data_IF_728382167568
#
_entry.id   IF_728382167568
#
_cell.length_a   1.000
_cell.length_b   1.000
_cell.length_c   1.000
_cell.angle_alpha   90.00
_cell.angle_beta   90.00
_cell.angle_gamma   90.00
#
_symmetry.space_group_name_H-M   'P 1'
#
loop_
_entity.id
_entity.type
_entity.pdbx_description
1 polymer ?
#
# COMPACT_ATOMS: atom_id res chain seq x y z
N UNK A 1 4.04 10.55 -35.32
CA UNK A 1 5.32 10.59 -34.22
C UNK A 1 5.27 9.49 -33.85
N UNK A 2 6.47 8.73 -33.18
CA UNK A 2 6.57 7.70 -32.89
C UNK A 2 6.60 8.32 -31.28
N UNK A 3 5.33 7.99 -30.36
CA UNK A 3 5.35 7.91 -28.92
C UNK A 3 6.05 7.07 -28.39
N UNK A 4 7.48 7.26 -28.08
CA UNK A 4 8.16 5.88 -27.08
C UNK A 4 7.30 5.23 -26.30
N UNK A 5 7.02 4.15 -26.62
CA UNK A 5 6.19 3.31 -24.98
C UNK A 5 7.43 3.21 -24.17
N UNK A 6 6.22 3.89 -23.32
CA UNK A 6 6.93 3.92 -21.64
C UNK A 6 6.09 2.75 -21.38
N UNK A 7 7.17 1.44 -20.76
CA UNK A 7 7.00 0.63 -20.33
C UNK A 7 7.05 0.21 -18.37
N UNK A 8 5.97 -0.49 -17.87
CA UNK A 8 6.15 -0.29 -16.31
C UNK A 8 7.60 -0.89 -15.85
N UNK A 9 8.27 -0.54 -14.74
CA UNK A 9 9.48 -0.89 -13.89
C UNK A 9 9.31 -2.90 -14.02
N UNK A 10 10.83 -2.89 -14.38
CA UNK A 10 11.25 -4.42 -13.63
C UNK A 10 10.41 -5.27 -12.83
N UNK A 11 10.32 -6.51 -12.49
CA UNK A 11 10.35 -7.48 -11.35
C UNK A 11 11.67 -7.71 -10.85
N UNK A 12 11.10 -7.45 -9.42
CA UNK A 12 12.49 -7.22 -8.56
C UNK A 12 12.31 -8.70 -8.15
N UNK A 13 13.36 -9.70 -8.32
CA UNK A 13 13.46 -11.09 -8.03
C UNK A 13 14.47 -11.10 -7.26
N UNK A 14 15.17 -9.84 -6.89
CA UNK A 14 16.59 -10.29 -5.39
C UNK A 14 15.98 -9.55 -4.38
N UNK A 15 16.24 -9.57 -2.96
CA UNK A 15 16.04 -8.90 -2.18
C UNK A 15 16.36 -7.07 -2.69
N UNK A 16 16.17 -5.86 -1.84
CA UNK A 16 16.42 -5.06 -2.59
C UNK A 16 15.81 -3.85 -1.16
N UNK A 17 16.30 -2.52 -0.82
CA UNK A 17 15.85 -1.60 -0.23
C UNK A 17 15.71 -0.55 -0.88
N UNK A 18 14.64 -0.12 -1.44
CA UNK A 18 14.72 1.14 -2.20
C UNK A 18 14.11 2.21 -1.27
N UNK A 19 14.92 3.04 -0.75
CA UNK A 19 14.66 3.76 -0.16
C UNK A 19 14.74 5.68 -0.82
N UNK A 20 13.54 6.14 -0.46
CA UNK A 20 13.65 7.76 -0.94
C UNK A 20 13.99 8.37 0.62
N UNK A 21 14.10 8.39 1.48
CA UNK A 21 13.97 8.85 2.72
C UNK A 21 15.71 9.42 2.69
N UNK A 22 16.33 8.61 2.17
CA UNK A 22 17.91 9.47 1.79
C UNK A 22 17.70 10.82 0.90
N UNK A 23 16.61 11.43 0.23
CA UNK A 23 16.21 12.02 -0.67
C UNK A 23 16.70 13.71 0.21
N UNK A 24 17.71 15.02 0.08
CA UNK A 24 17.62 15.99 0.52
C UNK A 24 15.78 16.90 0.24
N UNK A 25 15.98 17.14 1.70
CA UNK A 25 14.32 17.61 1.78
C UNK A 25 13.22 17.04 2.26
N UNK A 26 13.54 15.33 2.65
CA UNK A 26 12.54 14.36 3.36
C UNK A 26 12.94 15.04 4.61
N UNK A 27 14.05 14.67 5.60
CA UNK A 27 13.98 15.72 7.10
C UNK A 27 13.84 17.07 6.40
N UNK A 28 13.17 18.03 7.75
CA UNK A 28 12.71 17.24 8.97
C UNK A 28 11.46 16.90 8.84
N UNK A 29 10.90 17.22 7.61
CA UNK A 29 8.93 16.93 7.47
C UNK A 29 8.67 16.05 7.24
N UNK A 30 9.52 15.13 6.92
CA UNK A 30 8.95 13.07 6.86
C UNK A 30 7.73 13.38 5.55
N UNK A 31 7.87 14.01 4.54
CA UNK A 31 7.58 13.81 3.63
C UNK A 31 8.35 13.40 2.13
N UNK A 32 7.63 12.41 1.84
CA UNK A 32 8.26 11.53 0.48
C UNK A 32 8.33 12.86 -0.93
N UNK A 33 9.55 12.45 -1.34
CA UNK A 33 9.96 13.63 -2.45
C UNK A 33 10.02 13.15 -3.97
N UNK A 34 10.61 11.51 -3.69
CA UNK A 34 10.49 10.48 -5.08
C UNK A 34 9.42 10.08 -5.33
N UNK A 35 8.87 10.40 -6.64
CA UNK A 35 7.85 10.11 -7.11
C UNK A 35 7.84 9.22 -8.32
N UNK A 36 7.32 8.17 -8.46
CA UNK A 36 7.23 6.78 -9.23
C UNK A 36 6.06 7.34 -9.51
N UNK A 37 6.16 7.73 -10.56
CA UNK A 37 5.20 8.42 -11.78
C UNK A 37 4.13 7.75 -12.73
N UNK A 38 3.36 6.75 -12.96
CA UNK A 38 2.98 6.28 -13.98
C UNK A 38 1.80 6.79 -14.86
N UNK A 39 2.02 7.74 -15.11
CA UNK A 39 0.84 8.38 -15.94
C UNK A 39 1.31 8.35 -17.34
N UNK A 40 2.52 8.14 -17.58
CA UNK A 40 3.05 7.53 -19.31
C UNK A 40 3.32 6.36 -19.41
N UNK A 41 3.15 5.33 -18.41
CA UNK A 41 2.98 3.99 -18.51
C UNK A 41 2.28 3.30 -20.03
N UNK A 42 2.21 3.30 -20.96
CA UNK A 42 1.02 2.74 -22.29
C UNK A 42 1.66 0.69 -22.07
N UNK A 43 2.04 0.34 -21.62
CA UNK A 43 2.36 -1.31 -21.83
C UNK A 43 3.24 -1.29 -20.47
N UNK A 44 2.43 -2.86 -20.22
CA UNK A 44 2.62 -3.82 -18.91
C UNK A 44 4.39 -4.87 -19.53
N UNK A 45 5.02 -4.27 -18.24
CA UNK A 45 6.10 -5.54 -17.98
C UNK A 45 5.47 -6.58 -17.52
N UNK A 46 5.80 -7.64 -18.04
CA UNK A 46 5.70 -9.37 -17.60
C UNK A 46 3.81 -9.38 -17.36
N UNK A 47 3.09 -8.32 -18.56
CA UNK A 47 1.56 -8.75 -18.13
C UNK A 47 0.97 -7.81 -16.99
N UNK A 48 1.67 -6.54 -16.21
CA UNK A 48 0.94 -5.80 -15.36
C UNK A 48 1.70 -4.39 -15.41
N UNK A 49 0.97 -3.59 -15.39
CA UNK A 49 1.68 -2.10 -14.86
C UNK A 49 1.81 -1.72 -13.96
N UNK A 50 1.79 -1.84 -13.12
CA UNK A 50 1.93 -1.81 -11.64
C UNK A 50 3.66 -0.98 -11.32
N UNK A 51 3.19 -0.11 -10.19
CA UNK A 51 4.19 0.66 -10.10
C UNK A 51 5.89 0.01 -9.66
N UNK A 52 5.70 -1.20 -8.28
CA UNK A 52 6.54 -1.64 -8.29
C UNK A 52 6.23 -3.45 -8.25
N UNK A 53 6.73 -4.33 -8.93
CA UNK A 53 6.42 -5.63 -8.70
C UNK A 53 7.55 -6.09 -8.48
N UNK A 54 6.67 -6.87 -6.70
CA UNK A 54 8.22 -7.64 -5.78
C UNK A 54 7.75 -9.04 -5.59
N UNK A 55 8.61 -9.90 -6.29
CA UNK A 55 8.48 -11.39 -6.06
C UNK A 55 9.41 -11.87 -5.29
N UNK A 56 10.84 -10.90 -4.85
CA UNK A 56 11.63 -11.21 -3.82
C UNK A 56 11.05 -11.32 -2.64
N UNK A 57 11.67 -11.93 -1.53
CA UNK A 57 11.50 -12.23 -0.11
C UNK A 57 12.33 -10.94 0.47
N UNK A 58 12.22 -10.06 1.57
CA UNK A 58 13.15 -9.81 2.34
C UNK A 58 13.34 -8.46 1.50
N UNK A 59 12.25 -7.35 0.64
CA UNK A 59 12.61 -6.25 0.02
C UNK A 59 11.90 -4.77 1.06
N UNK A 60 12.46 -4.14 1.04
CA UNK A 60 12.01 -2.65 1.52
C UNK A 60 12.14 -1.31 1.08
N UNK A 61 10.67 -0.96 1.10
CA UNK A 61 10.38 0.44 0.11
C UNK A 61 9.52 1.15 0.75
N UNK A 62 10.38 2.27 0.84
CA UNK A 62 10.51 3.40 1.80
C UNK A 62 10.63 4.72 1.34
N UNK A 63 9.52 5.98 1.64
CA UNK A 63 9.80 7.39 1.62
C UNK A 63 9.33 7.83 -0.03
N UNK A 64 8.49 6.76 -0.73
CA UNK A 64 7.94 7.17 -2.36
C UNK A 64 6.88 7.82 -2.29
N UNK A 65 6.21 8.48 -3.05
CA UNK A 65 4.90 8.65 -3.94
C UNK A 65 5.06 7.87 -4.80
N UNK A 66 4.15 6.83 -5.30
CA UNK A 66 3.70 5.94 -6.09
C UNK A 66 2.28 6.30 -6.43
N UNK A 67 2.36 6.61 -7.59
CA UNK A 67 1.09 7.24 -8.27
C UNK A 67 0.64 6.94 -9.49
N UNK A 68 -0.06 6.60 -10.32
CA UNK A 68 -0.99 7.19 -11.71
C UNK A 68 -0.41 5.51 -12.28
N UNK A 69 -0.16 4.33 -11.93
CA UNK A 69 -0.52 3.24 -12.32
C UNK A 69 -1.68 2.93 -12.63
N UNK A 70 -1.52 1.89 -13.68
CA UNK A 70 -3.06 1.67 -14.30
C UNK A 70 -3.27 0.28 -13.75
N UNK A 71 -2.56 -0.30 -13.09
CA UNK A 71 -2.55 -2.16 -12.15
C UNK A 71 -2.43 -1.14 -10.78
N UNK A 72 -1.45 -2.15 -9.94
CA UNK A 72 -1.04 -1.84 -8.34
C UNK A 72 -0.21 -0.76 -8.46
N UNK A 73 -0.40 0.48 -7.25
CA UNK A 73 0.72 1.12 -7.05
C UNK A 73 2.04 -0.24 -6.76
N UNK A 74 1.65 -1.15 -5.74
CA UNK A 74 2.81 -2.10 -5.94
C UNK A 74 2.02 -3.55 -5.40
N UNK A 75 2.97 -4.19 -5.74
CA UNK A 75 2.31 -5.77 -5.71
C UNK A 75 3.42 -6.66 -5.30
N UNK A 76 3.19 -7.06 -4.35
CA UNK A 76 3.91 -8.23 -3.38
C UNK A 76 3.43 -9.38 -3.56
N UNK A 77 4.06 -10.22 -4.54
CA UNK A 77 3.88 -11.47 -4.45
C UNK A 77 4.85 -12.99 -4.49
N UNK A 78 4.40 -13.95 -3.90
CA UNK A 78 5.18 -14.88 -3.89
C UNK A 78 5.74 -15.55 -2.66
N UNK A 79 6.56 -14.25 -2.23
CA UNK A 79 7.93 -14.44 -1.33
C UNK A 79 7.54 -13.10 -0.56
N UNK A 80 7.95 -13.35 0.75
CA UNK A 80 8.15 -12.48 2.11
C UNK A 80 9.04 -13.12 2.65
N UNK A 81 9.22 -12.06 4.04
CA UNK A 81 8.46 -11.28 4.23
C UNK A 81 9.06 -9.75 3.44
N UNK A 82 8.23 -9.06 3.44
CA UNK A 82 8.30 -7.72 3.11
C UNK A 82 8.20 -6.14 3.58
N UNK A 83 8.84 -5.21 3.63
CA UNK A 83 8.53 -3.81 4.72
C UNK A 83 7.86 -2.85 3.46
N UNK A 84 7.05 -2.12 4.09
CA UNK A 84 6.51 -0.99 3.25
C UNK A 84 6.15 0.07 3.94
N UNK A 85 6.44 1.17 4.38
CA UNK A 85 6.84 2.08 5.39
C UNK A 85 6.89 4.06 4.55
N UNK A 86 6.78 4.32 5.20
CA UNK A 86 6.97 5.56 5.09
C UNK A 86 6.45 6.44 3.73
N UNK A 87 5.80 5.57 2.94
CA UNK A 87 5.44 5.91 1.25
C UNK A 87 3.68 6.69 1.23
N UNK A 88 3.60 7.74 0.28
CA UNK A 88 2.13 7.71 -0.09
C UNK A 88 1.75 6.93 -1.64
N UNK A 89 0.77 6.50 -1.60
CA UNK A 89 0.53 5.33 -2.16
C UNK A 89 -1.06 5.95 -3.22
N UNK A 90 -1.40 6.56 -4.27
CA UNK A 90 -2.30 6.87 -4.64
C UNK A 90 -2.45 8.18 -4.88
N UNK A 91 -1.91 8.79 -3.73
CA UNK A 91 -1.96 10.25 -3.65
C UNK A 91 -0.74 11.24 -4.00
N UNK A 92 -1.16 12.49 -4.50
CA UNK A 92 -0.20 13.52 -4.93
C UNK A 92 1.04 13.79 -4.20
N UNK A 93 2.10 14.56 -4.15
CA UNK A 93 2.85 15.13 -3.34
C UNK A 93 2.74 15.34 -2.12
N UNK A 94 1.87 16.19 -2.18
CA UNK A 94 0.62 17.13 -0.99
C UNK A 94 0.39 16.01 0.18
N UNK A 95 0.31 14.25 -0.49
CA UNK A 95 -0.33 13.75 0.21
C UNK A 95 -2.17 13.61 0.81
N UNK A 96 -2.47 15.00 0.13
CA UNK A 96 -4.15 15.41 0.05
C UNK A 96 -4.66 15.51 -1.41
N UNK A 97 -4.75 15.01 -2.14
CA UNK A 97 -5.17 14.68 -3.69
C UNK A 97 -4.75 13.32 -4.22
N UNK A 98 -6.30 12.80 -4.78
CA UNK A 98 -5.85 11.62 -5.61
C UNK A 98 -5.22 12.06 -6.56
N UNK A 99 -4.06 10.67 -6.68
CA UNK A 99 -3.48 10.02 -7.94
C UNK A 99 -3.53 8.98 -8.20
N UNK A 100 -4.66 8.26 -8.75
CA UNK A 100 -5.18 7.09 -8.59
C UNK A 100 -4.34 6.58 -9.32
N UNK A 101 -3.30 4.91 -8.79
CA UNK A 101 -3.78 3.68 -9.18
C UNK A 101 -5.12 2.82 -9.28
N UNK A 102 -4.43 1.86 -9.63
CA UNK A 102 -5.58 0.65 -9.17
C UNK A 102 -6.16 0.01 -7.96
N UNK A 103 -5.56 -0.93 -7.39
CA UNK A 103 -4.94 -0.68 -5.69
C UNK A 103 -3.91 0.03 -5.40
N UNK A 104 -3.81 0.46 -4.41
CA UNK A 104 -2.68 1.00 -3.50
C UNK A 104 -1.48 -0.21 -3.33
N UNK A 105 -1.89 -1.03 -2.48
CA UNK A 105 -1.12 -2.10 -2.37
C UNK A 105 -1.87 -3.44 -2.90
N UNK A 106 -1.34 -4.28 -3.58
CA UNK A 106 -1.78 -5.29 -3.79
C UNK A 106 -0.49 -6.59 -3.80
N UNK A 107 -1.63 -8.14 -2.41
CA UNK A 107 -0.39 -8.92 -1.84
C UNK A 107 -1.22 -10.31 -2.36
N UNK A 108 -0.29 -11.18 -3.45
CA UNK A 108 -1.25 -11.93 -3.85
C UNK A 108 -0.13 -13.29 -3.45
N UNK A 109 -0.07 -14.53 -2.73
CA UNK A 109 0.20 -15.41 -1.75
C UNK A 109 1.68 -14.68 -1.60
N UNK A 110 1.98 -13.28 -0.56
CA UNK A 110 3.03 -13.22 -0.32
C UNK A 110 2.60 -13.17 1.48
N UNK A 111 3.87 -14.19 2.08
CA UNK A 111 3.31 -14.18 3.15
C UNK A 111 4.18 -13.50 4.22
N UNK A 112 3.59 -13.07 5.82
CA UNK A 112 4.16 -11.89 6.66
C UNK A 112 5.10 -10.77 6.32
N UNK A 113 4.00 -10.08 5.73
CA UNK A 113 4.13 -8.75 5.11
C UNK A 113 4.14 -7.46 6.07
N UNK A 114 4.87 -6.30 6.22
CA UNK A 114 4.88 -5.57 7.08
C UNK A 114 4.32 -4.24 6.62
N UNK A 115 3.31 -3.51 6.25
CA UNK A 115 2.84 -2.47 6.16
C UNK A 115 2.11 -1.23 7.03
N UNK A 116 3.36 -0.39 7.04
CA UNK A 116 2.99 0.71 7.77
C UNK A 116 3.90 0.43 8.85
N UNK A 117 3.56 1.32 9.91
CA UNK A 117 4.84 1.72 10.94
C UNK A 117 4.32 2.31 12.10
N UNK A 118 4.76 2.05 13.26
CA UNK A 118 3.99 2.74 14.55
C UNK A 118 4.82 3.77 15.31
N UNK A 119 6.20 4.62 14.34
CA UNK A 119 6.25 5.61 14.48
C UNK A 119 5.62 6.78 13.58
N UNK A 120 5.01 7.59 14.35
CA UNK A 120 4.15 8.62 13.23
C UNK A 120 3.93 10.07 14.47
N UNK A 121 3.67 11.17 14.32
CA UNK A 121 3.23 11.77 15.02
C UNK A 121 1.93 11.98 15.15
N UNK A 122 1.12 11.87 16.32
CA UNK A 122 -0.71 12.21 16.46
C UNK A 122 -0.96 12.73 15.27
N UNK A 123 -1.95 11.63 14.20
CA UNK A 123 -2.85 12.38 13.97
C UNK A 123 -2.44 12.71 11.94
N UNK A 124 -0.78 12.26 12.31
CA UNK A 124 0.13 13.22 10.95
C UNK A 124 0.98 11.74 10.78
N UNK A 125 0.41 11.53 9.74
CA UNK A 125 1.43 10.15 8.95
C UNK A 125 2.91 10.69 8.14
N UNK A 126 4.04 11.56 9.10
CA UNK A 126 4.94 12.27 8.51
C UNK A 126 6.10 11.04 9.12
N UNK A 127 6.52 9.75 9.09
CA UNK A 127 7.49 8.59 9.20
C UNK A 127 7.30 7.40 8.84
N UNK A 128 7.33 6.85 9.51
CA UNK A 128 7.15 5.02 9.74
C UNK A 128 5.69 4.46 8.85
N UNK A 129 4.57 4.81 9.27
CA UNK A 129 3.13 5.10 8.48
C UNK A 129 3.12 5.21 6.81
N UNK A 130 2.06 4.68 6.49
CA UNK A 130 1.61 5.05 4.79
C UNK A 130 0.37 5.81 5.17
N UNK A 131 0.78 6.75 3.41
CA UNK A 131 -0.88 7.13 2.77
C UNK A 131 -1.07 6.32 1.83
N UNK A 132 -2.46 5.47 2.23
CA UNK A 132 -3.03 4.99 1.18
C UNK A 132 -4.19 5.27 0.62
N UNK A 133 -4.30 5.73 0.15
CA UNK A 133 -5.22 6.96 -0.32
C UNK A 133 -5.91 7.11 -2.04
N UNK A 134 -7.06 7.48 -2.16
CA UNK A 134 -7.15 7.86 -3.99
C UNK A 134 -7.02 6.77 -4.93
N UNK A 135 -6.95 5.63 -4.29
CA UNK A 135 -6.54 4.65 -5.02
C UNK A 135 -8.24 4.19 -5.82
N UNK A 136 -8.08 4.03 -7.29
CA UNK A 136 -9.16 3.55 -8.02
C UNK A 136 -9.75 2.37 -7.87
N UNK A 137 -9.08 1.45 -6.71
CA UNK A 137 -10.22 -0.06 -6.40
C UNK A 137 -9.62 0.29 -4.72
N UNK A 138 -8.85 -0.36 -4.21
CA UNK A 138 -8.57 -0.88 -2.72
C UNK A 138 -7.54 -0.40 -2.18
N UNK A 139 -7.68 0.54 -1.00
CA UNK A 139 -6.17 0.66 -0.43
C UNK A 139 -5.41 -0.24 -0.86
N UNK A 140 -5.49 -1.11 -0.01
CA UNK A 140 -4.70 -2.78 0.05
C UNK A 140 -5.91 -3.78 0.26
N UNK A 141 -5.63 -4.71 -0.68
CA UNK A 141 -5.90 -5.59 -1.26
C UNK A 141 -4.66 -7.07 -0.67
N UNK A 142 -5.50 -7.86 -0.07
CA UNK A 142 -4.71 -8.99 0.32
C UNK A 142 -5.44 -10.43 0.00
N UNK A 143 -4.55 -10.97 -0.99
CA UNK A 143 -5.56 -12.30 -1.95
C UNK A 143 -4.70 -13.55 -1.45
N UNK A 144 -5.05 -14.18 -1.49
CA UNK A 144 -4.32 -15.78 -2.19
C UNK A 144 -4.13 -16.68 -0.81
N UNK A 145 -4.21 -17.99 -0.76
CA UNK A 145 -3.76 -19.05 0.12
C UNK A 145 -2.42 -18.66 1.43
N UNK A 146 -1.65 -18.31 0.80
CA UNK A 146 -0.08 -18.13 1.01
C UNK A 146 0.03 -16.75 1.44
N UNK A 147 -0.65 -15.97 1.51
CA UNK A 147 -1.35 -14.39 2.15
C UNK A 147 -0.64 -13.97 3.86
N UNK A 148 -0.87 -14.85 4.51
CA UNK A 148 -1.41 -14.79 5.60
C UNK A 148 -0.30 -14.55 6.72
N UNK A 149 0.19 -13.81 8.11
CA UNK A 149 0.52 -13.25 8.64
C UNK A 149 1.09 -11.67 8.59
N UNK A 150 0.40 -11.38 7.45
CA UNK A 150 0.61 -10.00 7.23
C UNK A 150 0.01 -8.31 7.93
N UNK A 151 0.79 -8.18 8.37
CA UNK A 151 0.71 -6.91 9.14
C UNK A 151 -0.08 -5.48 8.56
N UNK A 152 -0.73 -5.02 8.89
CA UNK A 152 -1.17 -3.56 8.47
C UNK A 152 -0.88 -2.94 9.53
N UNK A 153 -0.38 -1.86 9.67
CA UNK A 153 0.00 -1.10 11.02
C UNK A 153 0.26 0.27 10.79
N UNK A 154 -0.19 1.07 12.01
CA UNK A 154 0.37 2.67 11.57
C UNK A 154 -0.27 3.42 10.09
N UNK A 155 -0.97 2.88 9.57
CA UNK A 155 -1.49 3.30 8.03
C UNK A 155 -2.91 4.54 8.10
N UNK A 156 -2.71 5.01 7.11
CA UNK A 156 -3.94 6.17 6.58
C UNK A 156 -4.28 6.17 5.59
N UNK A 157 -5.52 5.44 5.78
CA UNK A 157 -6.01 4.58 4.37
C UNK A 157 -7.51 5.52 3.99
N UNK A 158 -7.41 5.64 2.90
CA UNK A 158 -8.92 6.67 2.51
C UNK A 158 -8.84 7.95 2.92
N UNK A 159 -8.34 8.36 3.57
CA UNK A 159 -7.41 9.96 4.55
C UNK A 159 -6.12 10.25 3.92
N UNK A 160 -6.63 11.83 3.80
CA UNK A 160 -4.62 12.71 3.86
C UNK A 160 -4.16 12.25 4.65
N UNK A 161 -2.61 13.40 4.48
CA UNK A 161 -1.21 12.83 5.32
C UNK A 161 -1.72 13.29 6.91
N UNK A 162 -2.91 14.23 7.04
CA UNK A 162 -3.15 14.58 8.18
C UNK A 162 -4.77 14.12 8.99
N UNK A 163 -5.02 13.23 8.29
CA UNK A 163 -6.00 12.58 8.48
C UNK A 163 -7.51 13.35 8.70
N UNK A 164 -7.92 14.44 8.15
CA UNK A 164 -8.74 15.06 7.91
C UNK A 164 -8.96 15.25 6.71
N UNK A 165 -8.20 15.25 5.52
CA UNK A 165 -8.77 15.58 3.64
C UNK A 165 -9.70 14.33 3.64
N UNK A 166 -10.60 13.94 3.43
CA UNK A 166 -10.99 12.88 2.88
C UNK A 166 -10.23 12.66 1.06
N UNK A 167 -9.60 11.48 1.29
CA UNK A 167 -8.94 11.52 -0.02
C UNK A 167 -9.18 9.72 -0.36
N UNK A 168 -10.63 9.67 -0.50
CA UNK A 168 -10.77 8.01 -0.40
C UNK A 168 -10.43 7.21 -1.64
N UNK A 169 -10.14 6.17 -1.44
CA UNK A 169 -10.22 4.73 -2.10
C UNK A 169 -11.26 4.56 -3.07
N UNK A 170 -11.81 3.95 -3.90
CA UNK A 170 -13.21 4.40 -4.23
C UNK A 170 -13.55 2.66 -4.54
N UNK A 171 -12.97 1.74 -3.55
CA UNK A 171 -13.96 0.27 -3.39
C UNK A 171 -13.30 0.20 -1.22
N UNK A 172 -12.90 -0.75 -0.84
CA UNK A 172 -12.56 -0.95 0.80
C UNK A 172 -11.28 -0.03 1.17
N UNK A 173 -11.32 0.32 2.30
CA UNK A 173 -9.70 0.70 2.74
C UNK A 173 -9.15 -1.15 2.63
N UNK A 174 -9.21 -1.90 3.24
CA UNK A 174 -8.47 -2.98 3.06
C UNK A 174 -9.76 -4.45 2.83
N UNK A 175 -8.89 -5.01 1.55
CA UNK A 175 -9.91 -5.80 1.27
C UNK A 175 -8.97 -7.18 1.48
N UNK A 176 -9.87 -8.64 2.16
CA UNK A 176 -9.33 -9.87 2.49
C UNK A 176 -9.73 -10.96 2.20
N UNK A 177 -9.21 -11.50 1.08
CA UNK A 177 -9.25 -12.78 0.90
C UNK A 177 -8.36 -13.79 1.03
N UNK A 178 -8.50 -14.35 1.99
CA UNK A 178 -6.85 -15.00 2.38
C UNK A 178 -7.57 -16.63 3.15
N UNK A 179 -6.56 -17.26 2.87
CA UNK A 179 -6.91 -18.99 3.33
C UNK A 179 -6.82 -19.01 4.92
N UNK A 180 -5.47 -19.17 5.30
CA UNK A 180 -4.97 -20.02 6.57
C UNK A 180 -3.90 -18.60 6.60
N UNK A 181 -3.28 -18.58 8.30
CA UNK A 181 -2.14 -17.71 8.80
C UNK A 181 -3.33 -16.12 9.18
N UNK A 182 -3.99 -15.61 8.61
CA UNK A 182 -4.78 -14.56 9.18
C UNK A 182 -4.34 -13.48 8.81
N UNK A 183 -4.49 -11.94 8.83
CA UNK A 183 -3.56 -10.56 8.70
C UNK A 183 -4.18 -9.95 10.11
N UNK A 184 -3.26 -8.78 11.01
CA UNK A 184 -3.64 -8.40 11.90
C UNK A 184 -3.48 -6.70 10.76
N UNK A 185 -5.12 -6.08 11.64
CA UNK A 185 -4.88 -5.26 10.92
C UNK A 185 -5.57 -4.02 12.18
N UNK A 186 -4.34 -3.48 12.25
CA UNK A 186 -4.08 -2.24 13.36
C UNK A 186 -3.11 -2.82 14.51
N UNK A 187 -3.10 -2.48 15.71
CA UNK A 187 -2.60 -2.71 16.96
C UNK A 187 -2.60 -1.73 18.21
N UNK A 188 -2.39 -1.52 19.21
CA UNK A 188 -2.07 -0.87 19.94
C UNK A 188 -2.31 0.52 19.85
N UNK A 189 -2.82 1.75 20.42
CA UNK A 189 -2.64 3.07 20.54
C UNK A 189 -3.29 3.93 21.86
N UNK A 190 -2.62 5.04 22.11
CA UNK A 190 -3.19 5.97 23.32
C UNK A 190 -4.81 6.58 23.24
N UNK A 191 -5.37 6.84 24.13
CA UNK A 191 -6.39 6.82 24.05
C UNK A 191 -6.88 8.17 23.41
N UNK A 192 -7.91 8.39 22.42
CA UNK A 192 -8.27 9.43 21.90
C UNK A 192 -7.34 10.32 20.48
N UNK A 193 -6.10 9.47 20.34
CA UNK A 193 -5.96 9.99 18.09
C UNK A 193 -5.02 7.93 18.50
N UNK A 194 -5.28 7.89 17.13
CA UNK A 194 -4.50 6.69 16.45
C UNK A 194 -3.17 7.50 16.00
N UNK A 195 -2.29 6.81 17.21
CA UNK A 195 -0.64 7.01 17.24
C UNK A 195 -0.26 5.33 17.24
N UNK A 196 0.80 5.50 16.92
CA UNK A 196 1.24 3.63 17.54
C UNK A 196 0.67 2.89 16.04
N UNK A 197 0.13 1.80 16.37
CA UNK A 197 0.08 0.60 15.54
C UNK A 197 -1.16 0.79 15.04
N UNK A 198 -2.25 1.31 15.92
CA UNK A 198 -3.36 1.52 14.58
C UNK A 198 -3.33 1.87 13.27
N UNK A 199 -4.38 1.37 12.48
CA UNK A 199 -4.85 2.60 11.36
C UNK A 199 -5.76 3.43 11.32
N UNK A 200 -5.74 4.47 10.71
CA UNK A 200 -6.80 5.71 10.41
C UNK A 200 -7.12 5.35 9.27
N UNK A 201 -8.34 4.80 9.37
CA UNK A 201 -9.27 4.32 8.36
C UNK A 201 -10.63 4.62 8.24
N UNK A 202 -10.53 5.75 7.17
CA UNK A 202 -11.85 6.23 6.54
C UNK A 202 -12.52 6.61 5.28
N UNK A 203 -13.95 7.41 5.15
CA UNK A 203 -13.56 7.83 3.62
C UNK A 203 -13.80 7.38 2.60
N UNK A 204 -13.31 5.70 2.64
CA UNK A 204 -13.33 4.57 1.60
C UNK A 204 -14.66 4.70 1.21
N UNK A 205 -14.83 4.05 -0.27
CA UNK A 205 -16.06 4.09 -0.99
C UNK A 205 -17.25 2.81 -1.09
N UNK A 206 -16.40 1.80 -0.22
CA UNK A 206 -17.10 1.08 0.32
C UNK A 206 -17.12 0.12 1.77
N UNK A 207 -16.44 -0.63 2.60
CA UNK A 207 -15.92 -0.89 3.86
C UNK A 207 -14.51 -0.40 4.09
N UNK A 208 -14.08 -0.21 5.60
CA UNK A 208 -13.38 0.31 6.11
C UNK A 208 -12.32 -0.85 6.11
N UNK A 209 -12.95 -2.05 6.16
CA UNK A 209 -12.33 -3.29 6.20
C UNK A 209 -13.23 -4.22 5.65
N UNK A 210 -12.77 -5.21 4.62
CA UNK A 210 -13.61 -5.99 3.88
C UNK A 210 -13.13 -7.41 4.46
N UNK A 211 -13.86 -8.48 4.54
CA UNK A 211 -13.22 -10.23 4.62
C UNK A 211 -14.50 -10.63 3.52
N UNK A 212 -13.86 -10.93 2.19
CA UNK A 212 -14.50 -11.71 1.77
C UNK A 212 -14.52 -13.20 1.95
N UNK A 213 -15.04 -13.94 1.79
CA UNK A 213 -15.50 -15.30 2.19
C UNK A 213 -15.63 -16.19 0.92
N UNK A 214 -15.12 -17.00 0.37
CA UNK A 214 -15.65 -18.23 0.06
C UNK A 214 -15.04 -19.74 1.05
N UNK A 215 -15.20 -19.60 1.60
CA UNK A 215 -15.07 -21.38 2.58
C UNK A 215 -16.54 -21.82 2.71
N UNK A 216 -16.97 -21.98 1.72
CA UNK A 216 -17.90 -23.33 1.45
C UNK A 216 -17.69 -24.47 2.53
N UNK A 217 -17.52 -24.70 3.51
CA UNK A 217 -16.88 -25.80 4.42
C UNK A 217 -18.57 -26.55 4.76
N UNK A 218 -18.54 -27.52 2.90
CA UNK A 218 -19.29 -28.86 3.14
C UNK A 218 -18.57 -29.53 4.09
N UNK A 219 -18.86 -29.83 5.10
CA UNK A 219 -19.09 -30.78 6.14
C UNK A 219 -20.28 -32.10 6.04
N UNK A 220 -20.25 -32.85 4.72
CA UNK A 220 -20.52 -33.79 4.67
C UNK A 220 -20.43 -34.63 5.96
N UNK A 221 -20.73 -35.90 6.75
CA UNK A 221 -20.75 -36.25 7.48
C UNK A 221 -20.01 -37.85 7.08
#
# INVERSE_FOLDING_TARGET
MLQTQQVSFPVITDPVIIDGTSQPGFFPKGVPLIELDGRNVTQANAGSANGLTITAGGSTVKGLIINHFKDNGILLSTKGPNTITGNYIGTNDSGNGAAPNGDGIFILDSPNNDIGGADHDAGVCNKTCNVISGNGLHGIEIRGVNSGFTKVQGNFIGVGVNGMAKVPNDQDGVSIDLGEGGATIGGDHDVGMCNGACNLISGNGLHGIEKETAVLHLSAL
#
